data_IF_706643181093
#
_entry.id   IF_706643181093
#
_cell.length_a   1.000
_cell.length_b   1.000
_cell.length_c   1.000
_cell.angle_alpha   90.00
_cell.angle_beta   90.00
_cell.angle_gamma   90.00
#
_symmetry.space_group_name_H-M   'P 1'
#
loop_
_entity.id
_entity.type
_entity.pdbx_description
1 polymer ?
#
# COMPACT_ATOMS: atom_id res chain seq x y z
N UNK A 1 30.81 17.27 0.17
CA UNK A 1 29.67 17.27 -0.74
C UNK A 1 28.53 16.52 -1.51
N UNK A 2 29.02 15.72 -1.88
CA UNK A 2 28.22 14.34 -2.43
C UNK A 2 27.58 13.59 -1.03
N UNK A 3 28.45 13.46 -0.32
CA UNK A 3 27.74 12.78 1.24
C UNK A 3 26.47 13.52 1.64
N UNK A 4 26.40 14.65 2.14
CA UNK A 4 25.05 15.31 2.34
C UNK A 4 24.04 15.43 2.04
N UNK A 5 24.18 14.88 0.05
CA UNK A 5 22.91 15.11 -0.88
C UNK A 5 22.42 13.31 -0.40
N UNK A 6 23.09 12.29 -0.04
CA UNK A 6 22.96 11.32 0.10
C UNK A 6 21.56 10.76 1.75
N UNK A 7 21.91 11.69 2.60
CA UNK A 7 21.55 11.79 3.76
C UNK A 7 20.00 12.74 3.42
N UNK A 8 19.87 13.50 3.04
CA UNK A 8 18.60 14.08 2.48
C UNK A 8 17.49 13.58 1.36
N UNK A 9 18.07 12.56 0.89
CA UNK A 9 17.28 11.85 0.14
C UNK A 9 16.07 10.46 0.68
N UNK A 10 14.52 10.88 0.63
CA UNK A 10 13.95 10.61 1.46
C UNK A 10 14.08 8.72 1.06
N UNK A 11 13.54 8.19 1.94
CA UNK A 11 13.67 6.45 1.82
C UNK A 11 12.66 6.00 0.80
N UNK A 12 12.53 5.65 0.06
CA UNK A 12 11.41 5.02 -1.32
C UNK A 12 11.61 4.02 -0.88
N UNK A 13 10.31 3.33 -0.40
CA UNK A 13 9.80 2.07 -0.02
C UNK A 13 8.84 1.37 -1.61
N UNK A 14 8.94 0.39 -2.03
CA UNK A 14 7.76 -0.09 -3.40
C UNK A 14 7.66 -1.22 -2.74
N UNK A 15 6.10 -0.93 -2.90
CA UNK A 15 5.52 -2.17 -2.90
C UNK A 15 4.67 -2.56 -3.88
N UNK A 16 4.40 -3.58 -4.28
CA UNK A 16 3.53 -4.28 -4.93
C UNK A 16 2.88 -5.38 -4.62
N UNK A 17 1.25 -5.21 -5.05
CA UNK A 17 0.29 -5.80 -4.27
C UNK A 17 -0.03 -7.08 -5.03
N UNK A 18 -0.17 -8.47 -4.38
CA UNK A 18 -0.64 -9.59 -5.31
C UNK A 18 -1.88 -10.03 -4.81
N UNK A 19 -2.70 -10.65 -5.56
CA UNK A 19 -3.84 -11.04 -5.49
C UNK A 19 -4.32 -12.01 -4.63
N UNK A 20 -3.33 -12.94 -3.52
CA UNK A 20 -3.06 -14.18 -2.62
C UNK A 20 -3.64 -13.21 -1.34
N UNK A 21 -3.41 -11.98 -1.49
CA UNK A 21 -3.54 -11.03 -0.20
C UNK A 21 -4.82 -10.30 -0.75
N UNK A 22 -5.35 -9.96 -1.71
CA UNK A 22 -6.95 -10.02 -1.82
C UNK A 22 -7.73 -10.72 -1.27
N UNK A 23 -7.40 -12.08 -1.62
CA UNK A 23 -7.80 -13.66 -1.57
C UNK A 23 -8.24 -13.69 -0.14
N UNK A 24 -7.24 -13.65 0.95
CA UNK A 24 -7.21 -13.40 2.46
C UNK A 24 -8.36 -12.31 2.82
N UNK A 25 -8.47 -11.19 1.81
CA UNK A 25 -9.54 -10.24 1.97
C UNK A 25 -11.07 -10.40 1.87
N UNK A 26 -10.81 -10.77 1.02
CA UNK A 26 -12.15 -11.52 0.30
C UNK A 26 -13.10 -12.23 1.13
N UNK A 27 -12.19 -13.41 2.19
CA UNK A 27 -12.45 -14.41 2.93
C UNK A 27 -13.10 -13.77 4.35
N UNK A 28 -13.06 -12.03 4.27
CA UNK A 28 -13.88 -11.37 5.63
C UNK A 28 -13.49 -10.97 6.55
N UNK A 29 -12.38 -10.81 6.52
CA UNK A 29 -11.25 -10.46 7.48
C UNK A 29 -11.35 -8.70 6.96
N UNK A 30 -11.93 -8.38 7.73
CA UNK A 30 -12.28 -6.34 7.85
C UNK A 30 -11.20 -5.81 8.17
N UNK A 31 -9.65 -6.42 8.43
CA UNK A 31 -8.33 -5.82 8.91
C UNK A 31 -7.44 -6.84 8.39
N UNK A 32 -6.46 -6.35 7.80
CA UNK A 32 -5.41 -7.35 7.38
C UNK A 32 -3.90 -6.54 7.96
N UNK A 33 -2.54 -7.14 8.56
CA UNK A 33 -1.38 -6.36 8.94
C UNK A 33 0.01 -7.05 8.84
N UNK A 34 0.67 -6.43 7.44
CA UNK A 34 1.57 -7.08 7.66
C UNK A 34 2.87 -6.30 8.24
N UNK A 35 3.43 -7.21 9.35
CA UNK A 35 4.83 -6.46 9.65
C UNK A 35 6.22 -6.46 8.75
N UNK A 36 6.64 -5.38 8.65
CA UNK A 36 7.81 -5.81 8.08
C UNK A 36 9.26 -4.84 8.19
N UNK A 37 10.10 -5.40 8.43
CA UNK A 37 11.24 -4.42 9.16
C UNK A 37 11.96 -3.78 7.38
N UNK A 38 12.65 -2.48 7.19
CA UNK A 38 13.25 -2.17 6.22
C UNK A 38 13.96 -1.28 6.71
N UNK A 39 15.45 -1.22 6.21
CA UNK A 39 16.69 -0.37 7.14
C UNK A 39 16.61 0.19 7.95
N UNK A 40 16.77 -0.89 9.22
CA UNK A 40 16.21 -1.25 10.86
C UNK A 40 14.94 -0.27 11.24
N UNK A 41 14.33 -0.06 10.55
CA UNK A 41 12.97 0.95 10.62
C UNK A 41 11.51 -0.41 10.24
N UNK A 42 10.49 -0.34 11.38
CA UNK A 42 9.79 -1.37 11.56
C UNK A 42 8.23 -0.25 10.55
N UNK A 43 7.62 -1.51 10.11
CA UNK A 43 6.61 -0.63 9.35
C UNK A 43 5.51 -1.82 9.60
N UNK A 44 4.10 -1.14 9.41
CA UNK A 44 2.72 -2.00 9.27
C UNK A 44 2.40 -1.64 7.38
N UNK A 45 2.22 -2.79 7.03
CA UNK A 45 1.45 -2.69 5.85
C UNK A 45 -0.21 -3.07 6.31
N UNK A 46 -1.29 -1.88 6.00
CA UNK A 46 -2.40 -2.04 6.93
C UNK A 46 -3.36 -2.46 5.44
N UNK A 47 -4.34 -2.74 5.43
CA UNK A 47 -5.55 -2.80 4.55
C UNK A 47 -7.12 -2.77 5.03
N UNK A 48 -8.02 -2.31 4.84
CA UNK A 48 -8.83 -1.98 5.43
C UNK A 48 -10.22 -1.88 4.34
N UNK A 49 -11.27 -2.54 4.81
CA UNK A 49 -12.38 -2.02 4.26
C UNK A 49 -12.59 -0.86 3.80
N UNK A 50 -13.03 0.01 2.50
CA UNK A 50 -13.17 1.34 3.14
C UNK A 50 -14.75 1.84 3.08
N UNK A 51 -15.42 0.92 2.16
CA UNK A 51 -17.13 1.08 2.24
C UNK A 51 -17.59 -0.38 1.42
N UNK A 52 -18.40 -0.97 3.33
CA UNK A 52 -18.49 -2.25 3.22
C UNK A 52 -20.41 -2.59 3.10
N UNK A 53 -20.70 -0.82 2.09
CA UNK A 53 -22.12 -0.81 1.58
C UNK A 53 -22.33 -0.80 0.06
N UNK A 54 -21.51 0.00 -0.34
CA UNK A 54 -21.26 0.23 -2.03
C UNK A 54 -20.10 -1.14 -3.14
N UNK A 55 -20.07 -2.43 -2.79
CA UNK A 55 -18.89 -3.08 -3.79
C UNK A 55 -18.20 -3.03 -2.70
N UNK A 56 -16.82 -3.94 -2.81
CA UNK A 56 -15.65 -4.31 -1.83
C UNK A 56 -14.64 -3.01 -2.94
N UNK A 57 -15.10 -1.78 -1.70
CA UNK A 57 -13.45 -1.08 -2.09
C UNK A 57 -12.21 -1.10 -0.62
N UNK A 58 -11.01 -1.58 -1.42
CA UNK A 58 -9.94 -1.58 -0.29
C UNK A 58 -9.58 -0.35 -0.03
N UNK A 59 -8.70 0.13 0.82
CA UNK A 59 -7.85 0.93 1.04
C UNK A 59 -6.65 0.35 1.49
N UNK A 60 -5.44 0.36 0.86
CA UNK A 60 -3.45 0.04 1.29
C UNK A 60 -3.24 1.07 1.80
N UNK A 61 -2.41 1.42 2.94
CA UNK A 61 -1.62 2.02 3.28
C UNK A 61 -0.47 1.62 3.98
N UNK A 62 0.72 2.54 5.00
CA UNK A 62 1.45 2.21 5.43
C UNK A 62 1.73 2.56 7.15
N UNK A 63 1.65 2.54 8.28
CA UNK A 63 2.40 2.56 9.59
C UNK A 63 3.80 3.02 9.27
N UNK A 64 4.18 3.45 10.34
CA UNK A 64 5.31 3.63 10.60
C UNK A 64 5.44 3.75 12.20
N UNK A 65 6.41 2.60 12.78
CA UNK A 65 6.31 2.67 14.19
C UNK A 65 6.98 3.70 15.09
N UNK A 66 7.61 4.31 14.41
CA UNK A 66 8.37 5.02 15.36
C UNK A 66 8.04 6.40 15.08
N UNK A 67 8.92 7.55 16.02
CA UNK A 67 8.57 9.10 15.69
C UNK A 67 7.76 9.95 14.21
N UNK A 68 6.95 10.50 14.21
CA UNK A 68 6.38 10.90 13.18
C UNK A 68 6.99 11.91 12.49
N UNK A 69 7.88 12.56 13.24
CA UNK A 69 9.25 13.34 11.97
C UNK A 69 10.06 12.49 11.78
N UNK A 70 10.38 11.61 11.83
CA UNK A 70 11.15 10.19 10.99
C UNK A 70 10.60 10.03 10.14
N UNK A 71 9.36 9.66 10.07
CA UNK A 71 8.32 9.32 8.75
C UNK A 71 8.54 9.72 7.93
N UNK A 72 7.89 11.22 7.65
CA UNK A 72 8.45 12.57 6.99
C UNK A 72 9.57 12.12 6.36
N UNK A 73 10.77 12.05 6.38
CA UNK A 73 12.01 11.55 5.59
C UNK A 73 11.65 9.81 4.81
N UNK A 74 10.50 9.20 4.99
CA UNK A 74 10.55 8.32 3.78
C UNK A 74 9.55 8.27 3.43
N UNK A 75 9.24 7.48 2.24
CA UNK A 75 8.14 8.00 0.66
C UNK A 75 8.21 6.37 0.60
N UNK A 76 7.16 6.24 0.33
CA UNK A 76 6.32 4.71 -0.25
C UNK A 76 5.80 4.98 -1.35
N UNK A 77 5.57 3.82 -2.11
CA UNK A 77 4.87 3.75 -3.45
C UNK A 77 4.12 2.25 -3.35
N UNK A 78 2.71 2.32 -3.80
CA UNK A 78 2.50 0.89 -4.32
C UNK A 78 1.89 1.07 -5.33
N UNK A 79 2.21 -0.10 -6.19
CA UNK A 79 1.90 -0.75 -7.47
C UNK A 79 0.96 -1.80 -7.89
N UNK A 80 0.10 -1.33 -8.98
CA UNK A 80 -1.27 -2.53 -8.49
C UNK A 80 -1.54 -2.51 -10.42
N UNK A 81 -1.18 -3.23 -11.10
CA UNK A 81 -1.60 -3.28 -12.31
C UNK A 81 -0.99 -4.48 -13.13
N UNK A 82 -1.36 -4.89 -14.11
CA UNK A 82 -1.45 -6.51 -15.31
C UNK A 82 -1.52 -5.50 -16.26
N UNK A 83 -1.28 -6.20 -17.40
CA UNK A 83 -1.13 -6.33 -18.48
C UNK A 83 -0.77 -4.60 -19.51
N UNK A 84 0.03 -4.19 -18.97
CA UNK A 84 0.86 -3.14 -19.14
C UNK A 84 -0.01 -1.60 -18.98
N UNK A 85 -1.02 -2.20 -18.06
CA UNK A 85 -1.91 -0.61 -17.17
C UNK A 85 -1.40 -1.23 -15.63
N UNK A 86 -1.00 0.20 -14.86
CA UNK A 86 -0.39 0.07 -14.01
C UNK A 86 -0.91 1.38 -13.18
N UNK A 87 -1.56 1.41 -12.08
CA UNK A 87 -1.93 2.21 -11.30
C UNK A 87 -0.78 2.64 -9.78
N UNK A 88 -0.34 3.40 -9.99
CA UNK A 88 0.83 3.60 -8.88
C UNK A 88 0.19 5.13 -7.66
N UNK A 89 0.55 4.88 -6.46
CA UNK A 89 0.17 5.39 -5.42
C UNK A 89 1.66 6.18 -4.58
N UNK A 90 1.36 7.20 -4.47
CA UNK A 90 2.79 7.70 -3.58
C UNK A 90 2.15 7.88 -2.26
N UNK A 91 2.59 7.82 -1.24
CA UNK A 91 2.51 8.46 0.04
C UNK A 91 3.46 8.70 0.75
N UNK A 92 3.53 9.31 2.33
CA UNK A 92 4.80 9.40 3.09
C UNK A 92 3.46 8.52 4.54
N UNK A 93 4.51 7.20 4.88
CA UNK A 93 3.49 6.63 6.06
C UNK A 93 3.14 7.34 7.30
N UNK A 94 2.19 6.86 7.54
CA UNK A 94 1.50 7.61 9.13
C UNK A 94 2.25 6.70 10.56
N UNK A 95 1.73 7.87 11.40
CA UNK A 95 2.36 7.33 12.55
C UNK A 95 1.48 6.49 13.13
N UNK A 96 1.45 5.24 13.68
CA UNK A 96 0.85 4.17 14.53
C UNK A 96 -0.18 4.77 15.14
N UNK A 97 -0.42 5.63 15.73
CA UNK A 97 -1.14 6.35 16.82
C UNK A 97 -2.21 6.92 15.47
N UNK A 98 -1.85 6.74 14.59
CA UNK A 98 -3.16 7.09 13.56
C UNK A 98 -3.74 5.87 13.48
N UNK A 99 -5.37 6.02 13.90
CA UNK A 99 -6.36 5.09 14.04
C UNK A 99 -6.53 4.31 12.06
N UNK A 100 -7.25 3.57 12.10
CA UNK A 100 -6.95 2.58 10.38
C UNK A 100 -8.77 3.69 9.97
N UNK A 101 -9.38 4.11 11.10
CA UNK A 101 -10.37 5.13 10.60
C UNK A 101 -10.45 6.40 10.31
N UNK A 102 -9.24 7.04 10.77
CA UNK A 102 -8.80 8.15 10.77
C UNK A 102 -8.11 8.28 9.42
N UNK A 103 -7.24 7.46 8.73
CA UNK A 103 -6.74 7.15 7.52
C UNK A 103 -7.33 7.18 6.40
N UNK A 104 -9.06 6.07 6.84
CA UNK A 104 -9.92 6.08 5.84
C UNK A 104 -10.70 7.37 5.77
N UNK A 105 -11.04 8.23 6.73
CA UNK A 105 -11.62 9.26 7.04
C UNK A 105 -10.95 10.49 5.85
N UNK A 106 -9.46 10.61 5.82
CA UNK A 106 -8.72 11.22 5.08
C UNK A 106 -8.93 10.73 3.57
N UNK A 107 -9.01 9.89 3.45
CA UNK A 107 -8.72 9.22 1.97
C UNK A 107 -6.96 8.91 1.60
N UNK A 108 -6.31 8.63 3.16
CA UNK A 108 -4.91 8.90 2.90
C UNK A 108 -4.51 7.70 2.78
N UNK A 109 -4.65 6.69 1.37
CA UNK A 109 -4.09 5.42 1.08
C UNK A 109 -4.84 5.01 -0.47
N UNK A 110 -3.84 4.25 -0.59
CA UNK A 110 -4.51 3.85 -1.86
C UNK A 110 -5.64 3.11 -2.18
N UNK A 111 -6.72 3.46 -2.52
CA UNK A 111 -7.83 3.19 -3.03
C UNK A 111 -8.08 2.29 -3.94
N UNK A 112 -8.29 0.71 -4.08
CA UNK A 112 -8.55 -0.13 -4.64
C UNK A 112 -10.41 -0.86 -4.78
N UNK A 113 -10.78 -0.66 -5.91
CA UNK A 113 -12.18 -1.29 -6.22
C UNK A 113 -11.97 -2.78 -6.96
N UNK A 114 -12.73 -3.85 -6.63
CA UNK A 114 -12.92 -4.95 -6.67
C UNK A 114 -13.32 -5.32 -8.16
N UNK A 115 -13.96 -4.09 -9.04
CA UNK A 115 -13.77 -4.17 -11.04
C UNK A 115 -12.55 -3.83 -11.15
N UNK A 116 -11.91 -3.52 -10.61
CA UNK A 116 -9.92 -2.50 -11.02
C UNK A 116 -9.80 -4.23 -11.63
N UNK A 117 -10.00 -5.47 -11.41
CA UNK A 117 -9.89 -6.54 -11.73
C UNK A 117 -10.38 -6.60 -13.57
N UNK A 118 -11.04 -6.51 -13.79
CA UNK A 118 -11.50 -6.05 -15.13
C UNK A 118 -10.69 -5.01 -15.85
N UNK A 119 -10.27 -4.23 -15.27
CA UNK A 119 -9.98 -3.26 -15.75
C UNK A 119 -8.27 -3.62 -16.37
N UNK A 120 -7.78 -3.80 -15.43
CA UNK A 120 -6.15 -4.82 -15.65
C UNK A 120 -6.12 -6.32 -16.40
N UNK A 121 -6.79 -6.92 -16.10
CA UNK A 121 -6.89 -7.88 -17.03
C UNK A 121 -7.20 -7.59 -18.68
N UNK A 122 -7.72 -7.00 -18.85
CA UNK A 122 -7.97 -6.54 -20.63
C UNK A 122 -9.41 -7.25 -20.86
N UNK A 123 -10.19 -7.52 -20.11
CA UNK A 123 -11.22 -8.65 -20.56
C UNK A 123 -11.22 -10.18 -20.83
N UNK A 124 -10.04 -10.70 -21.01
CA UNK A 124 -9.32 -12.21 -21.02
C UNK A 124 -8.87 -12.28 -19.33
N UNK A 125 -9.75 -13.45 -18.53
CA UNK A 125 -10.00 -13.63 -17.52
C UNK A 125 -7.94 -13.99 -17.13
N UNK A 126 -6.92 -13.69 -17.36
CA UNK A 126 -5.69 -14.00 -17.34
C UNK A 126 -5.02 -13.26 -16.30
N UNK A 127 -4.74 -14.08 -15.00
CA UNK A 127 -4.41 -13.70 -13.62
C UNK A 127 -3.24 -12.39 -13.57
N UNK A 128 -3.09 -11.60 -12.86
CA UNK A 128 -1.36 -11.03 -12.81
C UNK A 128 -0.67 -11.71 -12.52
N UNK A 129 0.14 -11.37 -13.81
CA UNK A 129 1.50 -12.26 -13.70
C UNK A 129 3.01 -11.47 -13.38
N UNK A 130 3.88 -11.58 -11.91
CA UNK A 130 5.03 -11.35 -11.58
C UNK A 130 6.48 -11.17 -11.67
N UNK A 131 7.06 -10.56 -10.83
CA UNK A 131 8.46 -10.24 -10.90
C UNK A 131 9.28 -9.59 -9.87
N UNK A 132 10.10 -10.19 -8.96
CA UNK A 132 10.26 -9.63 -7.59
C UNK A 132 11.70 -9.00 -8.12
N UNK A 133 12.41 -8.02 -7.42
CA UNK A 133 13.73 -8.14 -7.01
C UNK A 133 13.16 -7.01 -5.78
N UNK A 134 14.13 -7.99 -4.92
CA UNK A 134 14.43 -7.18 -3.50
C UNK A 134 15.66 -6.59 -3.56
#
# INVERSE_FOLDING_TARGET
>A
MLLLLWQNTPLHIHFQLENEKEKAFLLGRNMMLQLFNYFGYHFDLHFVAFDPRRAPVYMAFIHFIYEASDAKKINYSFEVGANSRMLMWQGVPRSIHYSHRTVRESLDGLIIQRNMELFFSGGNSQKLKLNTQF
#
